data_IF_646240201016
#
_entry.id   IF_646240201016
#
_cell.length_a   1.000
_cell.length_b   1.000
_cell.length_c   1.000
_cell.angle_alpha   90.00
_cell.angle_beta   90.00
_cell.angle_gamma   90.00
#
_symmetry.space_group_name_H-M   'P 1'
#
loop_
_entity.id
_entity.type
_entity.pdbx_description
1 polymer ?
#
# COMPACT_ATOMS: atom_id res chain seq x y z
N UNK A 1 -30.61 -7.43 -16.63
CA UNK A 1 -30.21 -5.86 -15.86
C UNK A 1 -28.52 -6.15 -15.67
N UNK A 2 -27.81 -6.45 -16.49
CA UNK A 2 -26.45 -7.07 -16.14
C UNK A 2 -25.42 -6.16 -16.72
N UNK A 3 -25.72 -4.93 -15.69
CA UNK A 3 -24.41 -3.77 -16.21
C UNK A 3 -23.39 -4.00 -15.32
N UNK A 4 -23.72 -4.58 -14.13
CA UNK A 4 -23.30 -4.19 -12.43
C UNK A 4 -21.55 -4.67 -12.57
N UNK A 5 -21.78 -6.04 -12.66
CA UNK A 5 -20.66 -7.04 -12.85
C UNK A 5 -19.54 -6.64 -13.61
N UNK A 6 -19.92 -6.47 -14.90
CA UNK A 6 -18.38 -5.77 -15.68
C UNK A 6 -17.67 -4.90 -15.45
N UNK A 7 -17.77 -3.74 -14.27
CA UNK A 7 -17.47 -2.53 -13.75
C UNK A 7 -16.37 -2.79 -12.50
N UNK A 8 -17.07 -3.86 -11.89
CA UNK A 8 -16.14 -4.67 -10.29
C UNK A 8 -14.41 -5.06 -10.69
N UNK A 9 -15.02 -5.93 -12.05
CA UNK A 9 -14.02 -6.57 -12.61
C UNK A 9 -12.90 -5.95 -12.88
N UNK A 10 -13.04 -4.98 -13.78
CA UNK A 10 -11.96 -3.99 -14.25
C UNK A 10 -11.39 -3.00 -12.92
N UNK A 11 -11.98 -2.87 -11.94
CA UNK A 11 -11.33 -2.20 -10.85
C UNK A 11 -10.13 -3.26 -10.65
N UNK A 12 -10.52 -4.34 -10.07
CA UNK A 12 -9.75 -4.91 -9.50
C UNK A 12 -8.24 -5.75 -10.29
N UNK A 13 -9.13 -5.89 -11.41
CA UNK A 13 -7.84 -6.04 -12.43
C UNK A 13 -6.57 -5.03 -12.17
N UNK A 14 -7.19 -3.61 -12.41
CA UNK A 14 -6.06 -2.36 -12.70
C UNK A 14 -5.44 -2.65 -10.90
N UNK A 15 -5.95 -2.66 -9.79
CA UNK A 15 -5.39 -2.50 -8.39
C UNK A 15 -4.38 -3.82 -8.71
N UNK A 16 -5.02 -5.13 -8.84
CA UNK A 16 -3.92 -5.95 -8.99
C UNK A 16 -2.65 -5.77 -9.93
N UNK A 17 -2.94 -5.34 -10.65
CA UNK A 17 -2.09 -5.03 -12.05
C UNK A 17 -0.73 -3.67 -11.24
N UNK A 18 -1.40 -3.01 -10.92
CA UNK A 18 -0.55 -1.87 -10.03
C UNK A 18 0.16 -2.06 -8.68
N UNK A 19 -0.18 -3.50 -8.19
CA UNK A 19 0.66 -4.14 -6.79
C UNK A 19 1.45 -5.06 -7.52
N UNK A 20 1.72 -5.63 -9.01
CA UNK A 20 2.26 -6.42 -9.52
C UNK A 20 3.63 -6.78 -9.08
N UNK A 21 4.68 -7.40 -8.34
CA UNK A 21 6.04 -7.68 -8.01
C UNK A 21 5.65 -6.87 -6.35
N UNK A 22 4.85 -6.46 -5.78
CA UNK A 22 5.30 -5.74 -4.61
C UNK A 22 4.51 -6.81 -3.21
N UNK A 23 4.93 -6.72 -2.20
CA UNK A 23 4.82 -8.02 -1.47
C UNK A 23 4.78 -7.43 -0.57
N UNK A 24 3.70 -7.76 0.58
CA UNK A 24 3.07 -6.90 2.17
C UNK A 24 3.71 -7.81 3.37
N UNK A 25 4.66 -7.68 4.02
CA UNK A 25 4.84 -8.54 5.05
C UNK A 25 4.13 -8.07 6.39
N UNK A 26 3.10 -8.37 7.28
CA UNK A 26 3.06 -7.72 8.11
C UNK A 26 3.69 -7.35 9.35
N UNK A 27 3.46 -6.17 10.20
CA UNK A 27 4.14 -6.24 11.16
C UNK A 27 3.89 -6.04 12.14
N UNK A 28 3.94 -7.21 13.40
CA UNK A 28 3.46 -7.62 14.84
C UNK A 28 3.38 -6.12 15.31
N UNK A 29 2.13 -5.59 16.00
CA UNK A 29 1.95 -4.80 16.59
C UNK A 29 2.59 -5.00 18.18
N UNK A 30 3.61 -4.67 18.80
CA UNK A 30 4.42 -5.03 19.52
C UNK A 30 3.19 -4.64 20.91
N UNK A 31 2.73 -4.06 21.03
CA UNK A 31 1.65 -3.61 21.50
C UNK A 31 2.24 -3.00 22.72
N UNK A 32 3.41 -2.63 23.34
CA UNK A 32 3.63 -1.89 24.25
C UNK A 32 3.16 -0.47 24.33
N UNK A 33 2.72 0.38 25.38
CA UNK A 33 2.53 1.33 25.67
C UNK A 33 3.26 2.51 25.09
N UNK A 34 3.19 3.61 24.35
CA UNK A 34 4.41 4.29 23.62
C UNK A 34 5.26 3.74 22.52
N UNK A 35 4.49 2.99 22.01
CA UNK A 35 5.19 2.31 20.89
C UNK A 35 4.61 3.36 19.62
N UNK A 36 4.72 3.78 18.49
CA UNK A 36 3.69 4.57 17.71
C UNK A 36 2.90 3.91 17.18
N UNK A 37 3.67 2.00 17.10
CA UNK A 37 2.52 1.79 16.64
C UNK A 37 1.04 1.37 16.77
N UNK A 38 0.67 2.21 17.87
CA UNK A 38 -0.39 1.97 18.65
C UNK A 38 -1.42 2.36 17.87
N UNK A 39 -1.10 3.67 17.18
CA UNK A 39 -1.48 4.71 16.40
C UNK A 39 -2.15 3.77 14.98
N UNK A 40 -1.64 2.97 14.35
CA UNK A 40 -2.22 2.53 13.20
C UNK A 40 -2.93 1.04 13.74
N UNK A 41 -3.88 1.24 12.28
CA UNK A 41 -4.36 -0.02 12.64
C UNK A 41 -3.33 -1.80 12.49
N UNK A 42 -2.82 -1.76 11.24
CA UNK A 42 -1.48 -2.29 10.66
C UNK A 42 -0.46 -1.93 10.26
N UNK A 43 0.61 -2.66 10.11
CA UNK A 43 2.00 -1.46 9.59
C UNK A 43 2.79 -3.41 8.80
N UNK A 44 3.16 -2.91 7.85
CA UNK A 44 3.40 -3.76 6.84
C UNK A 44 5.19 -3.49 6.60
N UNK A 45 5.85 -4.97 6.47
CA UNK A 45 7.04 -4.42 5.74
C UNK A 45 7.16 -4.72 4.11
N UNK A 46 7.33 -3.80 3.00
CA UNK A 46 6.82 -3.96 1.81
C UNK A 46 8.62 -4.45 1.28
N UNK A 47 8.18 -5.12 0.35
CA UNK A 47 9.97 -5.76 -0.49
C UNK A 47 9.05 -5.86 -2.27
N UNK A 48 9.83 -4.98 -2.65
CA UNK A 48 9.74 -4.85 -4.16
C UNK A 48 10.60 -6.11 -5.48
N UNK A 49 10.00 -7.23 -6.00
CA UNK A 49 10.74 -8.17 -6.97
C UNK A 49 11.19 -6.91 -7.66
N UNK A 50 12.43 -6.24 -7.80
CA UNK A 50 13.03 -5.39 -8.50
C UNK A 50 14.37 -6.84 -9.18
N UNK A 51 13.81 -7.30 -10.33
CA UNK A 51 14.75 -8.16 -10.89
C UNK A 51 15.62 -7.69 -12.08
N UNK A 52 15.96 -6.52 -11.92
CA UNK A 52 17.15 -5.56 -12.44
C UNK A 52 17.88 -4.96 -11.34
N UNK A 53 18.14 -5.75 -10.23
CA UNK A 53 18.79 -4.95 -9.29
C UNK A 53 19.93 -6.80 -9.11
N UNK A 54 20.69 -6.42 -9.84
CA UNK A 54 21.75 -7.20 -9.84
C UNK A 54 22.82 -6.40 -8.43
N UNK A 55 22.14 -6.63 -7.23
CA UNK A 55 23.00 -6.41 -6.58
C UNK A 55 23.06 -7.27 -5.00
N UNK A 56 24.39 -7.66 -4.71
CA UNK A 56 25.00 -8.54 -3.46
C UNK A 56 24.29 -8.25 -1.87
N UNK A 57 23.25 -6.70 -1.74
CA UNK A 57 23.06 -6.71 -0.77
C UNK A 57 21.10 -6.82 -1.03
N UNK A 58 20.94 -7.00 0.77
CA UNK A 58 19.37 -6.96 0.60
C UNK A 58 18.78 -6.18 0.42
N UNK A 59 17.22 -5.58 -0.33
CA UNK A 59 16.88 -4.75 -0.83
C UNK A 59 16.44 -3.80 0.37
N UNK A 60 16.32 -2.53 0.06
CA UNK A 60 16.03 -1.73 1.25
C UNK A 60 14.24 -2.02 1.44
N UNK A 61 14.10 -1.87 2.41
CA UNK A 61 12.60 -2.19 3.55
C UNK A 61 11.86 -1.22 3.75
N UNK A 62 11.34 -1.02 3.20
CA UNK A 62 10.16 0.09 3.56
C UNK A 62 9.26 -0.48 4.10
N UNK A 63 8.77 0.72 5.30
CA UNK A 63 7.32 0.05 6.54
C UNK A 63 6.37 1.01 5.66
N UNK A 64 5.10 0.58 5.65
CA UNK A 64 3.88 1.32 5.40
C UNK A 64 2.90 1.18 6.66
N UNK A 65 2.19 1.96 7.29
CA UNK A 65 1.41 2.13 8.03
C UNK A 65 0.02 2.49 7.60
N UNK A 66 -1.07 1.48 7.48
CA UNK A 66 -2.51 1.83 7.58
C UNK A 66 -3.07 2.07 8.98
N UNK A 67 -3.59 3.49 8.70
CA UNK A 67 -4.25 4.03 9.75
C UNK A 67 -5.75 4.18 9.44
N UNK A 68 -6.01 3.89 10.77
CA UNK A 68 -7.79 3.74 11.26
C UNK A 68 -8.74 4.44 10.35
N UNK A 69 -8.45 5.76 10.03
CA UNK A 69 -9.31 6.71 9.01
C UNK A 69 -8.75 5.96 7.40
N UNK A 70 -7.93 4.92 6.98
CA UNK A 70 -8.25 4.99 5.92
C UNK A 70 -6.88 5.59 5.35
N UNK A 71 -5.81 6.32 5.90
CA UNK A 71 -4.63 6.75 4.96
C UNK A 71 -3.67 5.77 5.17
N UNK A 72 -2.58 6.02 4.30
CA UNK A 72 -1.47 5.24 4.35
C UNK A 72 -0.01 5.99 4.55
N UNK A 73 0.28 5.86 5.32
CA UNK A 73 1.43 6.70 6.01
C UNK A 73 3.15 5.58 5.39
N UNK A 74 3.62 6.45 4.50
CA UNK A 74 5.07 5.59 4.15
C UNK A 74 6.15 6.11 4.48
N UNK A 75 6.99 5.32 5.39
CA UNK A 75 8.41 5.60 6.05
C UNK A 75 9.60 4.73 5.62
N UNK A 76 10.34 5.59 5.55
CA UNK A 76 12.07 4.74 5.12
C UNK A 76 11.47 3.24 5.46
N UNK A 77 11.25 2.97 6.82
CA UNK A 77 11.86 2.10 7.43
C UNK A 77 13.18 1.95 8.63
N UNK A 78 13.31 0.95 9.32
CA UNK A 78 14.17 1.08 10.55
C UNK A 78 15.59 0.01 9.43
N UNK A 79 15.16 -0.66 8.64
CA UNK A 79 15.96 -1.62 8.22
C UNK A 79 17.23 -1.36 6.68
N UNK A 80 16.41 0.10 6.44
CA UNK A 80 17.63 0.81 5.38
C UNK A 80 18.77 0.97 5.94
N UNK A 81 19.06 1.38 6.69
CA UNK A 81 20.60 1.09 7.95
C UNK A 81 21.27 -0.16 8.34
N UNK A 82 20.79 -1.05 8.98
CA UNK A 82 21.06 -1.79 9.35
C UNK A 82 22.28 -2.89 9.43
N UNK A 83 22.81 -2.87 8.19
CA UNK A 83 23.94 -3.73 7.49
C UNK A 83 25.40 -2.80 6.85
N UNK A 84 24.77 -1.27 6.45
CA UNK A 84 25.76 -0.35 5.79
C UNK A 84 26.37 0.53 6.92
N UNK A 85 27.75 0.07 7.18
CA UNK A 85 28.72 0.90 7.97
C UNK A 85 28.86 2.47 7.00
N UNK A 86 27.91 2.50 5.66
CA UNK A 86 27.95 3.55 5.27
C UNK A 86 26.83 4.91 5.46
N UNK A 87 27.68 6.12 6.34
CA UNK A 87 26.38 6.75 6.63
C UNK A 87 25.15 7.36 5.21
N UNK A 88 24.45 7.91 5.39
CA UNK A 88 23.45 8.21 4.17
C UNK A 88 24.49 10.38 4.23
N UNK A 89 24.14 10.53 2.72
CA UNK A 89 25.10 11.73 2.83
C UNK A 89 24.03 12.42 2.80
N UNK A 90 22.68 12.26 1.74
CA UNK A 90 21.87 13.42 1.30
C UNK A 90 20.38 12.07 1.17
N UNK A 91 19.03 13.47 1.06
CA UNK A 91 17.92 12.78 0.89
C UNK A 91 17.39 13.54 -0.05
N UNK A 92 16.70 13.38 -1.50
CA UNK A 92 15.92 14.18 -2.35
C UNK A 92 14.73 13.95 -2.47
N UNK A 93 13.79 14.56 -2.65
CA UNK A 93 12.34 14.59 -2.45
C UNK A 93 12.27 14.55 -4.04
N UNK A 94 11.52 13.55 -4.92
CA UNK A 94 11.25 13.41 -6.30
C UNK A 94 10.12 14.22 -6.37
N UNK A 95 9.01 14.10 -5.60
CA UNK A 95 7.91 14.40 -6.21
C UNK A 95 7.53 16.05 -5.92
N UNK A 96 6.77 15.99 -6.89
CA UNK A 96 6.31 17.80 -6.35
C UNK A 96 5.41 17.91 -5.56
N UNK A 97 5.86 18.47 -4.31
CA UNK A 97 5.21 19.57 -3.06
C UNK A 97 4.30 20.19 -3.50
N UNK A 98 4.45 20.89 -4.16
CA UNK A 98 3.60 22.49 -4.46
C UNK A 98 2.08 21.93 -5.65
N UNK A 99 2.33 20.95 -6.28
CA UNK A 99 1.47 19.95 -6.91
C UNK A 99 0.40 19.49 -6.02
N UNK A 100 1.40 19.10 -5.21
CA UNK A 100 -0.04 17.64 -4.17
C UNK A 100 -0.78 18.52 -3.01
N UNK A 101 -0.26 20.04 -2.38
CA UNK A 101 -0.71 20.65 -1.56
C UNK A 101 -2.57 21.32 -2.72
N UNK A 102 -2.32 21.91 -3.58
CA UNK A 102 -2.79 22.78 -4.37
C UNK A 102 -4.80 21.94 -4.69
N UNK A 103 -4.60 20.86 -4.53
CA UNK A 103 -5.86 20.05 -5.18
C UNK A 103 -6.85 19.92 -4.05
N UNK A 104 -7.88 20.41 -4.37
CA UNK A 104 -9.40 20.53 -3.58
C UNK A 104 -9.39 18.89 -3.38
N UNK A 105 -10.27 18.25 -2.63
CA UNK A 105 -10.55 17.35 -2.29
C UNK A 105 -11.92 16.68 -2.91
N UNK A 106 -12.33 17.60 -3.89
CA UNK A 106 -13.41 17.52 -4.83
C UNK A 106 -12.58 16.72 -6.18
N UNK A 107 -11.51 17.06 -6.03
CA UNK A 107 -10.18 17.01 -7.40
C UNK A 107 -9.84 15.02 -7.41
N UNK A 108 -9.77 15.09 -5.93
CA UNK A 108 -8.78 13.67 -5.44
C UNK A 108 -9.90 12.89 -5.65
N UNK A 109 -11.72 12.68 -5.47
CA UNK A 109 -12.41 12.27 -5.46
C UNK A 109 -12.42 11.51 -6.91
N UNK A 110 -12.27 12.58 -7.73
CA UNK A 110 -12.40 12.62 -9.56
C UNK A 110 -11.08 11.75 -9.57
N UNK A 111 -9.71 11.88 -9.15
CA UNK A 111 -8.85 11.25 -9.48
C UNK A 111 -9.09 9.65 -9.35
N UNK A 112 -9.43 9.11 -8.12
CA UNK A 112 -9.88 8.21 -7.92
C UNK A 112 -10.70 7.41 -8.33
N UNK A 113 -11.82 8.29 -9.02
CA UNK A 113 -12.61 7.47 -9.89
C UNK A 113 -12.05 6.88 -11.44
N UNK A 114 -11.17 7.80 -11.77
CA UNK A 114 -10.60 7.49 -12.77
C UNK A 114 -9.26 6.39 -12.63
N UNK A 115 -8.29 6.16 -12.05
CA UNK A 115 -7.55 5.67 -11.30
C UNK A 115 -8.34 4.13 -11.68
N UNK A 116 -9.79 4.04 -10.69
CA UNK A 116 -10.66 2.62 -10.88
C UNK A 116 -10.79 2.39 -12.22
N UNK A 117 -10.73 3.24 -13.13
CA UNK A 117 -11.09 2.48 -14.70
C UNK A 117 -9.55 2.16 -15.03
N UNK A 118 -8.47 2.83 -14.51
CA UNK A 118 -7.41 2.06 -15.13
C UNK A 118 -6.60 3.16 -15.64
N UNK A 119 -7.45 4.10 -16.33
CA UNK A 119 -6.77 5.60 -16.72
C UNK A 119 -5.41 6.33 -15.85
N UNK A 120 -4.97 6.76 -16.70
CA UNK A 120 -3.90 7.34 -16.16
C UNK A 120 -4.67 8.79 -15.95
N UNK A 121 -3.53 8.90 -14.15
CA UNK A 121 -4.18 10.43 -13.50
C UNK A 121 -2.71 11.20 -13.25
N UNK A 122 -2.53 12.36 -13.43
CA UNK A 122 -1.39 13.56 -13.24
C UNK A 122 -1.08 13.46 -12.50
N UNK A 123 -1.87 12.80 -11.25
CA UNK A 123 -1.21 13.27 -10.03
C UNK A 123 -1.73 11.75 -9.03
N UNK A 124 -1.90 10.77 -9.74
CA UNK A 124 -1.83 9.51 -8.96
C UNK A 124 -0.11 8.90 -8.95
N UNK A 125 -0.72 8.14 -7.95
CA UNK A 125 0.78 7.04 -7.67
C UNK A 125 0.50 5.81 -7.79
N UNK A 126 1.58 5.54 -8.27
CA UNK A 126 2.01 3.81 -8.30
C UNK A 126 2.54 3.09 -7.28
N UNK A 127 2.64 2.32 -6.37
CA UNK A 127 2.87 1.45 -5.13
C UNK A 127 4.81 1.25 -5.21
N UNK A 128 5.15 1.81 -7.35
CA UNK A 128 6.52 1.56 -7.56
C UNK A 128 7.20 3.06 -7.74
N UNK A 129 6.14 3.73 -7.69
CA UNK A 129 6.84 5.33 -8.37
C UNK A 129 7.61 5.55 -7.00
N UNK A 130 8.93 6.37 -7.46
CA UNK A 130 10.12 6.78 -6.59
C UNK A 130 9.39 8.17 -5.98
N UNK A 131 9.27 8.34 -4.96
CA UNK A 131 9.13 9.20 -3.60
C UNK A 131 10.32 10.25 -3.20
N UNK A 132 11.45 9.50 -2.95
CA UNK A 132 12.57 10.09 -2.84
C UNK A 132 14.09 9.21 -2.95
N UNK A 133 14.96 9.33 -3.36
CA UNK A 133 16.18 8.77 -3.32
C UNK A 133 17.41 8.95 -1.75
N UNK A 134 17.64 8.79 -1.42
CA UNK A 134 19.03 8.42 -0.67
C UNK A 134 20.20 8.08 -1.37
N UNK A 135 20.87 9.20 -1.22
CA UNK A 135 22.13 8.92 -1.49
C UNK A 135 23.39 9.02 -0.21
N UNK A 136 24.17 7.48 -0.52
CA UNK A 136 24.79 7.10 0.30
C UNK A 136 26.46 7.64 0.21
N UNK A 137 27.20 7.94 1.30
CA UNK A 137 28.88 8.20 1.05
C UNK A 137 29.35 7.51 0.10
N UNK A 138 28.98 6.02 -0.02
CA UNK A 138 29.59 5.30 -1.07
C UNK A 138 29.32 5.82 -2.33
N UNK A 139 28.85 7.12 -3.02
CA UNK A 139 27.78 7.08 -4.09
C UNK A 139 26.91 6.51 -4.73
N UNK A 140 26.51 5.26 -3.83
CA UNK A 140 25.43 4.03 -4.12
C UNK A 140 24.15 5.40 -3.54
N UNK A 141 23.12 4.88 -4.34
CA UNK A 141 21.62 5.50 -4.77
C UNK A 141 20.43 4.28 -4.36
N UNK A 142 19.63 4.72 -3.16
CA UNK A 142 18.44 4.24 -2.60
C UNK A 142 17.11 4.69 -3.06
N UNK A 143 16.77 4.05 -3.56
CA UNK A 143 15.44 4.69 -4.21
C UNK A 143 13.83 4.07 -3.21
N UNK A 144 13.14 5.16 -2.88
CA UNK A 144 12.75 5.16 -1.43
C UNK A 144 10.73 5.01 -2.64
N UNK A 145 10.28 4.25 -2.42
CA UNK A 145 8.57 4.23 -3.30
C UNK A 145 7.84 4.70 -2.61
N UNK A 146 6.61 4.49 -3.41
CA UNK A 146 5.21 5.23 -2.92
C UNK A 146 4.20 3.95 -1.95
N UNK A 147 4.86 2.48 -2.56
CA UNK A 147 4.56 1.49 -1.53
C UNK A 147 2.93 1.35 -1.80
N UNK A 148 2.10 2.42 -2.18
CA UNK A 148 0.47 2.40 -2.14
C UNK A 148 0.15 3.19 -3.77
N UNK A 149 -1.00 2.54 -3.63
CA UNK A 149 -1.77 3.08 -5.18
C UNK A 149 -2.65 4.28 -4.52
N UNK A 150 -2.65 5.07 -5.15
CA UNK A 150 -3.55 6.41 -4.50
C UNK A 150 -2.89 7.67 -4.92
N UNK A 151 -3.75 8.31 -4.18
CA UNK A 151 -3.03 10.07 -4.30
C UNK A 151 -2.29 10.57 -3.31
N UNK A 152 -1.59 11.16 -3.66
CA UNK A 152 -0.40 11.57 -2.25
C UNK A 152 -0.84 12.63 -1.41
N UNK A 153 -1.43 12.75 -0.21
CA UNK A 153 -2.14 13.89 0.25
C UNK A 153 -1.01 14.82 0.74
N UNK A 154 -0.21 14.28 1.18
CA UNK A 154 1.46 15.18 2.22
C UNK A 154 2.47 14.33 2.06
N UNK A 155 3.53 15.32 1.69
CA UNK A 155 4.79 14.98 1.41
C UNK A 155 5.36 15.67 2.82
N UNK A 156 6.62 15.44 3.49
CA UNK A 156 7.16 16.01 4.54
C UNK A 156 8.11 16.93 4.61
N UNK A 157 7.62 17.84 4.39
CA UNK A 157 8.84 19.34 3.94
C UNK A 157 10.11 19.23 4.79
N UNK A 158 10.01 18.68 5.60
CA UNK A 158 11.01 18.89 6.83
C UNK A 158 12.47 17.58 6.66
N UNK A 159 12.00 16.46 4.86
CA UNK A 159 12.72 15.74 5.39
C UNK A 159 14.43 15.92 5.19
N UNK A 160 14.65 15.21 6.30
CA UNK A 160 16.68 14.95 6.52
C UNK A 160 16.82 13.68 6.86
N UNK A 161 18.05 13.41 6.80
CA UNK A 161 18.90 12.01 7.00
C UNK A 161 18.95 11.93 8.42
N UNK A 162 18.34 13.13 9.35
CA UNK A 162 18.78 12.62 10.86
C UNK A 162 17.53 11.94 11.30
N UNK A 163 16.23 13.04 10.69
CA UNK A 163 14.75 12.37 10.66
C UNK A 163 14.39 10.81 10.10
N UNK A 164 15.01 10.58 9.45
CA UNK A 164 15.24 9.11 8.70
C UNK A 164 15.82 8.14 9.52
N UNK A 165 16.54 8.86 10.30
CA UNK A 165 17.73 7.79 10.66
C UNK A 165 16.99 7.31 12.46
N UNK A 166 16.72 8.63 13.19
CA UNK A 166 16.28 8.77 14.41
C UNK A 166 14.68 8.14 14.47
N UNK A 167 13.92 8.93 14.11
CA UNK A 167 12.17 8.96 14.21
C UNK A 167 11.53 8.86 12.62
N UNK A 168 11.99 7.64 12.29
CA UNK A 168 11.02 7.77 10.67
C UNK A 168 9.67 7.33 10.82
N UNK A 169 9.43 7.18 11.76
CA UNK A 169 7.54 6.94 12.02
C UNK A 169 7.14 8.32 12.38
N UNK A 170 7.57 9.30 13.22
CA UNK A 170 6.60 10.59 13.53
C UNK A 170 7.37 11.91 12.70
N UNK A 171 8.71 12.39 12.95
CA UNK A 171 9.15 13.54 12.07
C UNK A 171 9.75 12.73 10.89
N UNK A 172 9.91 12.07 10.61
CA UNK A 172 11.02 11.24 9.24
C UNK A 172 10.00 10.72 8.51
N UNK A 173 8.39 10.59 8.77
CA UNK A 173 7.69 10.49 7.56
C UNK A 173 8.14 10.69 6.06
N UNK A 174 7.96 10.05 4.81
CA UNK A 174 8.09 10.55 3.20
C UNK A 174 6.64 11.08 3.48
N UNK A 175 5.88 10.06 3.07
CA UNK A 175 4.53 11.02 2.79
C UNK A 175 3.20 10.06 3.22
N UNK A 176 2.15 11.15 3.39
CA UNK A 176 0.41 10.38 3.16
C UNK A 176 -0.06 9.99 2.09
N UNK A 177 -0.58 9.00 1.71
CA UNK A 177 -1.27 8.50 0.38
C UNK A 177 -2.91 7.79 1.00
N UNK A 178 -3.63 8.54 0.17
CA UNK A 178 -5.35 8.03 0.47
C UNK A 178 -5.34 7.01 -0.96
N UNK A 179 -5.51 5.77 -0.42
CA UNK A 179 -5.50 5.09 -1.48
C UNK A 179 -6.69 4.74 -2.15
N UNK A 180 -6.41 4.36 -3.45
CA UNK A 180 -7.54 4.09 -4.41
C UNK A 180 -8.40 3.08 -4.06
N UNK A 181 -7.94 1.96 -3.88
CA UNK A 181 -8.45 0.53 -3.43
C UNK A 181 -8.42 0.38 -1.59
N UNK A 182 -9.05 -1.01 -1.37
CA UNK A 182 -8.86 -1.51 -0.27
C UNK A 182 -7.00 -1.36 0.20
N UNK A 183 -6.88 -1.44 1.01
CA UNK A 183 -5.13 -0.83 1.78
C UNK A 183 -5.28 -2.32 3.08
N UNK A 184 -3.95 -3.24 2.94
CA UNK A 184 -3.12 -3.84 2.09
C UNK A 184 -4.29 -4.01 0.68
N UNK A 185 -3.27 -4.80 -0.81
CA UNK A 185 -4.24 -5.33 -1.66
C UNK A 185 -4.39 -6.45 -0.67
N UNK A 186 -5.48 -6.99 -1.42
CA UNK A 186 -6.65 -8.66 -0.65
C UNK A 186 -5.65 -9.12 -1.77
N UNK A 187 -4.98 -10.30 -1.36
CA UNK A 187 -4.12 -11.60 -1.79
C UNK A 187 -5.72 -12.24 -2.39
N UNK A 188 -5.20 -12.90 -3.99
CA UNK A 188 -6.64 -13.20 -4.64
C UNK A 188 -6.64 -14.88 -4.18
N UNK A 189 -5.30 -15.37 -2.56
CA UNK A 189 -5.52 -16.73 -2.53
C UNK A 189 -7.05 -16.75 -1.75
N UNK A 190 -7.42 -15.89 -1.18
CA UNK A 190 -8.78 -16.41 -0.45
C UNK A 190 -9.85 -16.32 -1.17
N UNK A 191 -9.76 -15.81 -1.93
CA UNK A 191 -11.37 -15.33 -3.22
C UNK A 191 -12.07 -16.69 -2.90
N UNK A 192 -11.21 -17.80 -3.51
CA UNK A 192 -11.11 -19.10 -4.21
C UNK A 192 -12.28 -20.09 -3.03
N UNK A 193 -11.77 -19.59 -1.51
CA UNK A 193 -12.11 -20.71 -0.65
C UNK A 193 -13.81 -20.74 0.19
N UNK A 194 -14.13 -18.73 -0.51
CA UNK A 194 -15.56 -18.59 -0.14
C UNK A 194 -16.58 -18.86 -1.08
N UNK A 195 -16.33 -19.14 -2.08
CA UNK A 195 -16.94 -19.56 -3.40
C UNK A 195 -17.84 -20.53 -3.47
N UNK A 196 -16.48 -21.78 -3.01
CA UNK A 196 -16.89 -23.47 -2.78
C UNK A 196 -18.24 -23.21 -1.68
N UNK A 197 -18.23 -22.63 -0.19
CA UNK A 197 -19.41 -23.19 0.98
C UNK A 197 -20.67 -22.34 0.44
N UNK A 198 -20.97 -22.21 -1.06
CA UNK A 198 -22.22 -21.41 -1.26
C UNK A 198 -22.98 -22.19 -2.31
N UNK A 199 -22.24 -23.55 -2.74
CA UNK A 199 -22.81 -24.46 -3.82
C UNK A 199 -23.56 -25.46 -2.92
N UNK A 200 -23.55 -25.30 -2.36
CA UNK A 200 -24.18 -27.39 -1.44
C UNK A 200 -25.71 -26.83 -0.46
N UNK A 201 -26.07 -25.79 -0.36
CA UNK A 201 -27.25 -25.32 0.42
C UNK A 201 -28.56 -25.71 -0.42
N UNK A 202 -28.52 -26.87 -1.01
CA UNK A 202 -29.87 -26.95 -1.63
C UNK A 202 -30.25 -28.37 -1.46
N UNK A 203 -30.23 -28.37 0.05
CA UNK A 203 -30.75 -29.43 1.02
C UNK A 203 -32.40 -29.69 0.56
N UNK A 204 -32.53 -30.71 -0.26
CA UNK A 204 -33.86 -30.83 -0.73
C UNK A 204 -35.19 -30.81 0.31
N UNK A 205 -35.99 -30.26 -0.12
CA UNK A 205 -37.78 -30.45 0.25
C UNK A 205 -37.82 -32.16 0.56
N UNK A 206 -37.51 -32.41 1.59
CA UNK A 206 -38.25 -33.93 2.49
C UNK A 206 -40.24 -33.53 1.88
N UNK A 207 -40.39 -34.07 1.18
CA UNK A 207 -41.79 -34.05 0.81
C UNK A 207 -42.75 -35.07 1.77
N UNK A 208 -42.67 -34.88 2.88
CA UNK A 208 -43.94 -35.94 3.77
C UNK A 208 -45.20 -36.28 2.54
N UNK A 209 -45.66 -37.29 2.31
CA UNK A 209 -46.61 -37.55 2.38
C UNK A 209 -47.41 -38.35 2.72
N UNK A 210 -47.83 -38.41 3.40
CA UNK A 210 -49.20 -39.38 4.39
C UNK A 210 -49.79 -39.00 3.91
N UNK A 211 -50.60 -40.27 3.26
CA UNK A 211 -52.02 -40.65 2.41
C UNK A 211 -52.50 -41.76 3.35
N UNK A 212 -53.66 -41.25 4.29
CA UNK A 212 -54.17 -42.20 5.41
C UNK A 212 -55.25 -42.30 4.25
N UNK A 213 -55.61 -43.77 4.18
CA UNK A 213 -57.04 -44.57 3.63
C UNK A 213 -57.93 -45.09 4.28
N UNK A 214 -59.28 -44.38 4.68
CA UNK A 214 -60.22 -44.57 5.19
C UNK A 214 -61.72 -44.67 4.80
#
# INVERSE_FOLDING_TARGET
MDGKGKKRQRSDDALAKAYQGVTFSPVASTGRPGTPHCFFKESYVVTFDDKDQEQASPPPQQVVHAHVNGLVIVTAGQSILPNTDTMMESIKVLVDVANVASQSAGNKRKQKAKMLKGKDVQDGVSPTDPLATIKLQNGKEIHLRCCAWGSVIEINPNLNTDLVREDPLLDGYLAVILPSGPFPPVAKEEETALDTIKGDANLGVCQDGTKDNV
#
